data_IF_363146157679
#
_entry.id   IF_363146157679
#
_cell.length_a   1.000
_cell.length_b   1.000
_cell.length_c   1.000
_cell.angle_alpha   90.00
_cell.angle_beta   90.00
_cell.angle_gamma   90.00
#
_symmetry.space_group_name_H-M   'P 1'
#
loop_
_entity.id
_entity.type
_entity.pdbx_description
1 polymer ?
#
# COMPACT_ATOMS: atom_id res chain seq x y z
N UNK A 1 -22.15 -17.69 5.75
CA UNK A 1 -20.35 -16.80 6.09
C UNK A 1 -20.59 -15.87 5.66
N UNK A 2 -20.24 -14.67 5.76
CA UNK A 2 -19.85 -13.42 5.47
C UNK A 2 -18.35 -12.75 5.60
N UNK A 3 -17.88 -12.08 4.25
CA UNK A 3 -17.35 -12.24 4.14
C UNK A 3 -17.13 -9.91 4.40
N UNK A 4 -16.38 -9.34 4.89
CA UNK A 4 -16.44 -8.16 5.32
C UNK A 4 -14.96 -6.99 4.63
N UNK A 5 -15.11 -6.39 3.70
CA UNK A 5 -13.47 -5.69 3.42
C UNK A 5 -13.66 -4.59 4.45
N UNK A 6 -13.15 -4.35 5.28
CA UNK A 6 -13.07 -3.46 6.45
C UNK A 6 -12.50 -1.96 5.34
N UNK A 7 -12.73 -0.64 5.65
CA UNK A 7 -12.32 0.78 5.60
C UNK A 7 -12.77 1.22 6.60
N UNK A 8 -12.10 0.62 7.76
CA UNK A 8 -12.25 1.08 9.39
C UNK A 8 -13.61 1.49 9.72
N UNK A 9 -14.20 0.51 9.63
CA UNK A 9 -15.81 1.01 10.52
C UNK A 9 -16.06 0.20 11.73
N UNK A 10 -15.14 0.24 12.96
CA UNK A 10 -15.60 -0.11 13.84
C UNK A 10 -16.65 0.48 14.59
N UNK A 11 -17.89 0.89 14.59
CA UNK A 11 -18.79 1.43 14.92
C UNK A 11 -20.15 0.96 15.61
N UNK A 12 -21.41 1.55 15.92
CA UNK A 12 -22.31 1.17 16.77
C UNK A 12 -23.15 0.26 15.79
N UNK A 13 -23.44 0.64 14.39
CA UNK A 13 -23.91 0.08 13.52
C UNK A 13 -23.62 -0.96 13.21
N UNK A 14 -21.98 -0.97 12.65
CA UNK A 14 -21.25 -2.62 12.47
C UNK A 14 -21.27 -3.69 13.37
N UNK A 15 -21.41 -3.20 14.48
CA UNK A 15 -21.48 -4.01 16.13
C UNK A 15 -22.32 -4.68 16.17
N UNK A 16 -23.99 -3.81 15.69
CA UNK A 16 -25.32 -4.31 15.69
C UNK A 16 -25.51 -5.18 14.43
N UNK A 17 -24.90 -5.03 13.08
CA UNK A 17 -25.25 -5.64 11.75
C UNK A 17 -23.95 -6.98 12.32
N UNK A 18 -23.27 -6.83 12.59
CA UNK A 18 -22.21 -8.66 12.89
C UNK A 18 -23.21 -9.25 14.12
N UNK A 19 -23.43 -8.60 15.11
CA UNK A 19 -24.02 -9.67 16.36
C UNK A 19 -25.79 -9.93 15.84
N UNK A 20 -26.20 -9.11 15.11
CA UNK A 20 -27.75 -10.15 14.40
C UNK A 20 -27.09 -11.21 13.60
N UNK A 21 -26.31 -10.53 12.88
CA UNK A 21 -25.64 -12.12 12.19
C UNK A 21 -25.15 -13.31 12.92
N UNK A 22 -24.71 -13.15 13.78
CA UNK A 22 -24.50 -14.22 14.97
C UNK A 22 -25.57 -14.84 15.40
N UNK A 23 -26.55 -14.48 15.93
CA UNK A 23 -27.71 -14.58 16.22
C UNK A 23 -28.01 -15.88 15.04
N UNK A 24 -28.07 -15.31 14.16
CA UNK A 24 -28.49 -16.51 12.77
C UNK A 24 -27.22 -17.38 12.58
N UNK A 25 -26.30 -17.83 13.45
CA UNK A 25 -25.43 -18.76 13.36
C UNK A 25 -24.06 -18.49 11.98
N UNK A 26 -24.37 -16.85 10.99
CA UNK A 26 -23.52 -16.80 10.06
C UNK A 26 -22.14 -16.90 10.87
N UNK A 27 -21.05 -17.19 10.15
CA UNK A 27 -19.59 -17.38 10.11
C UNK A 27 -19.36 -15.85 9.55
N UNK A 28 -18.74 -14.50 10.07
CA UNK A 28 -18.44 -13.15 9.95
C UNK A 28 -17.03 -13.08 9.96
N UNK A 29 -16.27 -12.99 9.22
CA UNK A 29 -14.69 -12.76 8.96
C UNK A 29 -14.88 -10.79 8.33
N UNK A 30 -13.56 -10.53 8.78
CA UNK A 30 -13.69 -9.00 8.20
C UNK A 30 -11.86 -9.31 7.69
N UNK A 31 -11.91 -8.46 6.49
CA UNK A 31 -10.42 -8.16 6.35
C UNK A 31 -10.14 -6.60 6.41
N UNK A 32 -8.77 -6.82 7.29
CA UNK A 32 -8.18 -5.80 7.62
C UNK A 32 -6.81 -5.20 6.88
N UNK A 33 -6.65 -5.26 5.72
CA UNK A 33 -5.61 -4.94 4.52
C UNK A 33 -4.49 -4.20 5.02
N UNK A 34 -4.34 -3.40 5.50
CA UNK A 34 -3.28 -2.64 6.12
C UNK A 34 -3.52 -2.50 7.78
N UNK A 35 -2.03 -3.13 8.65
CA UNK A 35 -2.55 -3.08 9.89
C UNK A 35 -0.86 -2.67 10.48
N UNK A 36 -0.65 -1.72 11.43
CA UNK A 36 -1.43 -1.06 12.09
C UNK A 36 -2.42 0.17 10.80
N UNK A 37 -3.08 0.52 10.92
CA UNK A 37 -3.81 1.63 9.99
C UNK A 37 -4.01 3.01 10.50
N UNK A 38 -3.53 3.33 11.87
CA UNK A 38 -3.74 4.30 12.28
C UNK A 38 -3.30 5.50 11.85
N UNK A 39 -2.08 5.95 11.23
CA UNK A 39 -1.41 6.54 10.75
C UNK A 39 -1.99 6.95 9.14
N UNK A 40 -2.97 6.04 8.56
CA UNK A 40 -3.55 6.26 7.08
C UNK A 40 -4.60 7.92 7.15
N UNK A 41 -5.04 7.75 8.75
CA UNK A 41 -5.86 9.09 8.91
C UNK A 41 -5.53 10.50 9.19
N UNK A 42 -5.27 11.41 7.70
CA UNK A 42 -4.65 12.07 7.84
C UNK A 42 -5.43 13.60 7.79
N UNK A 43 -6.68 13.60 7.45
CA UNK A 43 -7.79 14.29 6.97
C UNK A 43 -8.37 14.74 8.77
N UNK A 44 -8.79 15.86 9.25
CA UNK A 44 -9.79 16.23 10.18
C UNK A 44 -10.70 15.50 10.56
N UNK A 45 -11.70 15.19 9.18
CA UNK A 45 -12.86 14.64 9.24
C UNK A 45 -12.56 12.79 9.49
N UNK A 46 -11.24 12.15 8.78
CA UNK A 46 -10.97 10.98 9.22
C UNK A 46 -10.06 11.00 10.21
N UNK A 47 -9.82 11.30 10.90
CA UNK A 47 -9.31 11.50 12.41
C UNK A 47 -10.39 11.45 13.73
N UNK A 48 -11.57 12.16 12.85
CA UNK A 48 -13.14 11.62 14.17
C UNK A 48 -13.37 10.47 13.84
N UNK A 49 -13.44 9.69 12.64
CA UNK A 49 -13.41 8.19 11.98
C UNK A 49 -12.81 7.79 13.22
N UNK A 50 -11.51 7.78 13.09
CA UNK A 50 -10.24 6.97 13.73
C UNK A 50 -10.82 7.10 15.19
N UNK A 51 -11.45 8.18 15.88
CA UNK A 51 -11.57 8.18 17.13
C UNK A 51 -12.94 7.13 17.44
N UNK A 52 -13.67 7.25 16.40
CA UNK A 52 -14.97 6.17 16.59
C UNK A 52 -14.60 5.04 16.96
N UNK A 53 -13.66 5.09 15.59
CA UNK A 53 -13.28 3.69 15.33
C UNK A 53 -12.43 2.86 16.86
N UNK A 54 -11.27 3.37 17.16
CA UNK A 54 -10.59 2.93 18.44
C UNK A 54 -11.70 3.12 19.68
N UNK A 55 -12.94 3.47 19.95
CA UNK A 55 -13.63 2.98 20.73
C UNK A 55 -14.78 1.66 20.57
N UNK A 56 -14.59 1.53 19.73
CA UNK A 56 -15.60 0.26 18.88
C UNK A 56 -14.63 -1.07 18.43
N UNK A 57 -13.36 -1.08 17.68
CA UNK A 57 -12.85 -1.68 17.04
C UNK A 57 -12.44 -3.11 18.37
N UNK A 58 -11.99 -3.00 19.24
CA UNK A 58 -11.45 -4.01 20.29
C UNK A 58 -13.18 -4.91 20.45
N UNK A 59 -14.06 -4.50 20.21
CA UNK A 59 -15.77 -4.83 20.89
C UNK A 59 -15.62 -5.62 19.44
N UNK A 60 -15.88 -4.92 18.27
CA UNK A 60 -15.66 -5.70 16.66
C UNK A 60 -14.91 -7.07 16.78
N UNK A 61 -13.42 -6.47 16.94
CA UNK A 61 -13.01 -7.98 16.81
C UNK A 61 -12.94 -9.21 17.44
N UNK A 62 -13.78 -9.20 18.68
CA UNK A 62 -14.24 -9.73 19.40
C UNK A 62 -15.61 -10.74 18.79
N UNK A 63 -16.25 -10.26 18.15
CA UNK A 63 -17.24 -10.70 17.75
C UNK A 63 -17.15 -11.28 16.46
N UNK A 64 -16.03 -11.08 15.59
CA UNK A 64 -15.73 -11.79 14.49
C UNK A 64 -15.23 -13.51 14.54
N UNK A 65 -15.23 -14.16 13.62
CA UNK A 65 -15.20 -15.37 13.64
C UNK A 65 -13.46 -15.35 13.25
N UNK A 66 -13.15 -14.31 12.41
CA UNK A 66 -11.68 -14.09 11.99
C UNK A 66 -11.55 -12.48 11.68
N UNK A 67 -10.30 -12.23 11.97
CA UNK A 67 -9.66 -11.04 11.24
C UNK A 67 -8.92 -11.32 10.01
N UNK A 68 -9.10 -10.94 8.55
CA UNK A 68 -8.19 -11.68 7.66
C UNK A 68 -7.02 -10.35 7.41
N UNK A 69 -5.97 -10.61 7.68
CA UNK A 69 -4.72 -9.54 7.19
C UNK A 69 -3.49 -9.94 6.09
N UNK A 70 -2.57 -8.77 5.78
CA UNK A 70 -1.52 -9.52 5.02
C UNK A 70 -0.21 -9.29 6.04
N UNK A 71 -0.42 -8.84 7.30
CA UNK A 71 0.87 -8.81 8.63
C UNK A 71 0.77 -10.01 9.22
N UNK A 72 1.91 -10.09 9.92
CA UNK A 72 2.09 -11.08 11.14
C UNK A 72 1.45 -11.24 12.30
N UNK A 73 0.66 -9.95 12.16
CA UNK A 73 -0.28 -9.94 13.67
C UNK A 73 -0.70 -11.18 13.66
N UNK A 74 -0.62 -12.27 15.12
CA UNK A 74 -1.70 -13.14 15.43
C UNK A 74 -2.60 -13.03 15.94
N UNK A 75 -2.83 -11.77 16.36
CA UNK A 75 -4.29 -10.72 16.77
C UNK A 75 -4.53 -9.54 16.80
N UNK A 76 -5.20 -9.01 16.03
CA UNK A 76 -5.75 -7.33 15.93
C UNK A 76 -7.15 -7.44 16.52
N UNK A 77 -6.25 -6.17 17.19
CA UNK A 77 -7.78 -5.63 18.47
C UNK A 77 -7.97 -6.89 19.36
N UNK A 78 -7.50 -7.80 19.74
CA UNK A 78 -7.73 -8.80 20.43
C UNK A 78 -8.62 -10.34 20.03
N UNK A 79 -8.56 -9.78 18.39
CA UNK A 79 -9.63 -11.12 17.83
C UNK A 79 -8.89 -11.88 16.87
N UNK A 80 -8.88 -13.32 16.85
CA UNK A 80 -7.80 -13.88 15.90
C UNK A 80 -7.82 -13.86 14.25
N UNK A 81 -6.75 -13.88 13.90
CA UNK A 81 -5.91 -13.63 12.63
C UNK A 81 -6.11 -14.67 11.87
N UNK A 82 -6.06 -14.83 10.48
CA UNK A 82 -6.10 -15.42 9.41
C UNK A 82 -4.91 -14.38 8.18
N UNK A 83 -3.93 -15.11 8.15
CA UNK A 83 -2.73 -14.32 7.44
C UNK A 83 -3.05 -14.88 6.29
N UNK A 84 -3.06 -13.93 5.21
CA UNK A 84 -3.47 -14.17 3.87
C UNK A 84 -2.20 -13.37 3.17
N UNK A 85 -1.44 -13.25 1.84
CA UNK A 85 -0.80 -12.96 1.25
C UNK A 85 -1.60 -12.58 -0.23
N UNK A 86 -1.05 -11.54 -0.90
CA UNK A 86 -1.32 -11.24 -2.17
C UNK A 86 -1.35 -12.59 -2.98
N UNK A 87 -2.60 -12.52 -4.19
CA UNK A 87 -2.31 -13.85 -5.13
C UNK A 87 -1.78 -13.24 -6.31
N UNK A 88 -1.34 -13.98 -7.04
CA UNK A 88 -0.43 -13.97 -8.75
C UNK A 88 -1.09 -14.89 -9.55
N UNK A 89 -1.62 -14.56 -10.74
CA UNK A 89 -1.57 -15.40 -11.74
C UNK A 89 -0.27 -15.77 -12.19
N UNK A 90 0.23 -17.22 -12.07
CA UNK A 90 1.29 -17.35 -12.58
C UNK A 90 1.27 -18.21 -13.83
N UNK A 91 -0.05 -18.21 -14.56
CA UNK A 91 -0.11 -18.92 -16.00
C UNK A 91 -0.31 -17.63 -16.39
N UNK A 92 -0.69 -16.26 -16.59
CA UNK A 92 -0.75 -15.30 -17.30
C UNK A 92 0.53 -14.02 -17.30
N UNK A 93 1.23 -14.52 -16.20
CA UNK A 93 2.71 -14.11 -15.97
C UNK A 93 3.50 -14.84 -15.69
N UNK A 94 4.60 -14.56 -17.00
CA UNK A 94 5.78 -15.15 -17.58
C UNK A 94 6.97 -14.34 -16.71
N UNK A 95 7.67 -15.14 -15.91
CA UNK A 95 8.93 -14.72 -15.09
C UNK A 95 10.07 -14.05 -16.31
N UNK A 96 10.22 -13.09 -16.05
CA UNK A 96 11.37 -12.55 -16.89
C UNK A 96 12.67 -13.68 -17.06
N UNK A 97 12.85 -13.58 -17.89
CA UNK A 97 14.32 -14.96 -17.88
C UNK A 97 15.25 -13.59 -17.73
N UNK A 98 16.67 -14.63 -16.80
CA UNK A 98 17.30 -14.05 -16.21
C UNK A 98 18.27 -13.70 -17.07
N UNK A 99 18.69 -12.40 -17.76
CA UNK A 99 19.67 -11.93 -18.57
C UNK A 99 20.84 -11.56 -17.79
N UNK A 100 21.80 -12.29 -18.00
CA UNK A 100 23.03 -12.14 -17.94
C UNK A 100 23.68 -10.95 -18.70
N UNK A 101 23.41 -9.54 -17.38
CA UNK A 101 23.21 -8.45 -17.62
C UNK A 101 24.55 -7.82 -17.77
N UNK A 102 25.67 -7.23 -18.76
CA UNK A 102 26.44 -7.36 -18.28
C UNK A 102 27.13 -5.39 -18.17
N UNK A 103 25.89 -5.01 -18.26
CA UNK A 103 25.23 -3.55 -17.96
C UNK A 103 25.92 -3.37 -17.11
N UNK A 104 26.59 -2.10 -16.55
CA UNK A 104 26.86 -1.07 -15.17
C UNK A 104 25.43 -0.18 -15.23
N UNK A 105 24.41 -1.35 -15.40
CA UNK A 105 23.06 -0.21 -15.08
C UNK A 105 21.78 -1.15 -14.50
N UNK A 106 21.42 -0.65 -13.70
CA UNK A 106 20.10 -0.81 -12.60
C UNK A 106 18.97 -0.57 -13.37
N UNK A 107 17.61 -0.88 -13.42
CA UNK A 107 16.90 -0.27 -13.59
C UNK A 107 15.58 -0.70 -12.43
N UNK A 108 15.03 0.45 -11.44
CA UNK A 108 14.38 0.33 -10.50
C UNK A 108 12.94 0.42 -11.32
N UNK A 109 11.40 -0.24 -10.65
CA UNK A 109 10.35 0.08 -11.09
C UNK A 109 9.40 0.08 -10.03
N UNK A 110 8.97 1.28 -10.51
CA UNK A 110 7.51 1.57 -9.25
C UNK A 110 6.04 1.88 -9.86
N UNK A 111 5.11 0.67 -9.39
CA UNK A 111 3.95 0.99 -10.21
C UNK A 111 3.00 1.20 -8.87
N UNK A 112 2.28 2.27 -8.66
CA UNK A 112 1.11 2.56 -8.24
C UNK A 112 0.64 3.48 -8.25
N UNK A 113 -0.72 3.76 -7.59
CA UNK A 113 -1.14 5.11 -7.74
C UNK A 113 0.21 5.90 -6.61
N UNK A 114 0.90 6.97 -7.02
CA UNK A 114 1.56 7.22 -5.84
C UNK A 114 1.18 8.15 -5.04
N UNK A 115 1.32 7.59 -3.40
CA UNK A 115 1.15 8.29 -2.25
C UNK A 115 2.23 8.25 -1.66
N UNK A 116 2.37 9.35 -0.49
CA UNK A 116 3.19 9.57 0.88
C UNK A 116 3.85 8.49 1.49
N UNK A 117 3.32 7.71 1.13
CA UNK A 117 3.36 5.92 2.27
C UNK A 117 4.08 5.68 1.27
N UNK A 118 4.32 5.51 -0.14
CA UNK A 118 5.23 4.49 -0.93
C UNK A 118 6.80 5.21 -0.86
N UNK A 119 7.06 6.17 -0.20
CA UNK A 119 8.11 6.75 -0.07
C UNK A 119 9.10 6.72 -1.31
N UNK A 120 8.86 7.12 -2.89
CA UNK A 120 9.25 7.71 -3.94
C UNK A 120 10.09 8.89 -3.44
N UNK A 121 9.59 9.60 -3.00
CA UNK A 121 10.30 10.58 -2.28
C UNK A 121 11.96 10.07 -1.47
N UNK A 122 12.06 9.39 -1.01
CA UNK A 122 12.98 8.85 -0.39
C UNK A 122 14.07 8.17 -1.35
N UNK A 123 13.65 7.34 -2.32
CA UNK A 123 14.26 7.03 -3.42
C UNK A 123 14.95 7.85 -4.12
N UNK A 124 14.32 8.92 -4.60
CA UNK A 124 14.75 10.43 -5.39
C UNK A 124 15.63 10.99 -4.52
N UNK A 125 15.69 11.18 -3.34
CA UNK A 125 16.71 11.65 -2.43
C UNK A 125 17.68 11.03 -2.47
N UNK A 126 17.49 9.22 -2.65
CA UNK A 126 18.67 8.43 -2.13
C UNK A 126 19.25 8.65 -3.64
N UNK A 127 19.12 8.91 -4.94
CA UNK A 127 19.54 9.05 -6.23
C UNK A 127 20.04 10.24 -6.44
N UNK A 128 19.82 11.23 -5.69
CA UNK A 128 20.38 12.44 -5.76
C UNK A 128 21.73 12.70 -4.95
N UNK A 129 21.86 11.47 -3.65
CA UNK A 129 23.22 11.53 -3.14
C UNK A 129 24.06 10.66 -3.77
N UNK A 130 23.47 9.65 -4.36
CA UNK A 130 24.37 8.75 -5.26
C UNK A 130 24.68 9.20 -6.23
N UNK A 131 24.22 9.88 -6.74
CA UNK A 131 25.14 10.51 -8.38
C UNK A 131 25.98 11.85 -7.64
N UNK A 132 26.32 12.10 -6.62
CA UNK A 132 26.82 13.22 -5.89
C UNK A 132 28.11 12.08 -5.70
N UNK A 133 28.00 11.28 -5.78
CA UNK A 133 29.42 10.23 -5.73
C UNK A 133 30.34 9.67 -7.19
N UNK A 134 29.51 10.19 -8.01
CA UNK A 134 30.36 10.10 -9.87
C UNK A 134 30.04 8.65 -9.58
N UNK A 135 29.09 7.77 -9.33
CA UNK A 135 29.17 6.17 -9.34
C UNK A 135 29.11 5.50 -10.51
N UNK A 136 29.89 4.33 -10.67
CA UNK A 136 30.28 3.53 -12.02
C UNK A 136 29.04 2.90 -12.81
N UNK A 137 27.92 2.84 -11.38
CA UNK A 137 26.81 2.10 -12.27
C UNK A 137 25.63 3.47 -12.65
N UNK A 138 25.22 2.90 -13.07
CA UNK A 138 23.81 4.04 -13.26
C UNK A 138 22.47 3.04 -12.81
N UNK A 139 21.54 3.74 -12.32
CA UNK A 139 20.57 3.58 -11.94
C UNK A 139 19.75 4.27 -12.30
N UNK A 140 18.62 3.82 -12.70
CA UNK A 140 17.72 4.12 -13.21
C UNK A 140 16.20 4.06 -12.31
N UNK A 141 15.22 5.01 -12.58
CA UNK A 141 14.25 4.66 -11.83
C UNK A 141 12.87 4.93 -12.29
N UNK A 142 12.12 3.57 -12.61
CA UNK A 142 10.88 4.23 -13.68
C UNK A 142 9.54 4.13 -13.19
N UNK A 143 9.06 5.34 -12.94
CA UNK A 143 7.27 5.45 -11.99
C UNK A 143 6.65 5.49 -13.01
N UNK A 144 5.85 4.38 -13.00
CA UNK A 144 4.14 4.18 -13.49
C UNK A 144 3.42 4.38 -12.40
N UNK A 145 2.32 5.69 -13.17
CA UNK A 145 1.30 6.04 -11.62
C UNK A 145 1.26 7.38 -12.03
N UNK A 146 0.17 8.38 -12.02
CA UNK A 146 0.36 9.55 -11.44
C UNK A 146 0.53 10.16 -9.68
N UNK A 147 1.12 11.16 -10.18
CA UNK A 147 1.39 11.93 -9.16
C UNK A 147 0.10 12.75 -8.89
N UNK A 148 -0.89 11.83 -8.02
CA UNK A 148 -2.20 12.88 -7.74
C UNK A 148 -2.43 13.58 -6.94
N UNK A 149 -1.13 13.53 -6.08
CA UNK A 149 -1.26 14.77 -4.48
C UNK A 149 -0.55 15.64 -5.23
N UNK A 150 -1.33 17.14 -4.65
CA UNK A 150 -0.35 18.39 -4.93
C UNK A 150 1.21 18.26 -4.13
N UNK A 151 1.27 17.65 -2.62
CA UNK A 151 2.32 17.42 -1.97
C UNK A 151 3.17 16.52 -2.89
N UNK A 152 2.91 15.15 -3.26
CA UNK A 152 3.92 14.36 -4.31
C UNK A 152 4.25 15.72 -5.99
N UNK A 153 3.41 16.48 -6.42
CA UNK A 153 4.07 16.67 -7.25
C UNK A 153 5.45 18.07 -6.47
N UNK A 154 4.82 18.61 -5.78
CA UNK A 154 5.65 19.98 -5.11
C UNK A 154 7.01 19.22 -4.10
N UNK A 155 6.78 17.98 -3.78
CA UNK A 155 7.99 17.45 -3.33
C UNK A 155 8.86 16.33 -4.67
N UNK A 156 8.51 15.64 -5.49
CA UNK A 156 8.94 14.84 -6.07
C UNK A 156 9.48 15.63 -7.04
N UNK A 157 8.86 16.77 -7.89
CA UNK A 157 9.42 17.21 -9.31
C UNK A 157 10.50 18.06 -9.03
N UNK A 158 10.35 18.69 -7.80
CA UNK A 158 11.76 19.82 -7.74
C UNK A 158 12.60 19.10 -7.61
N UNK A 159 12.77 18.24 -6.78
CA UNK A 159 13.77 17.23 -5.78
C UNK A 159 14.89 16.59 -7.38
N UNK A 160 13.69 16.24 -8.74
CA UNK A 160 14.58 15.80 -10.05
C UNK A 160 14.96 16.65 -10.33
N UNK A 161 14.50 17.80 -10.44
CA UNK A 161 15.21 18.98 -11.02
C UNK A 161 15.85 19.93 -10.77
N UNK A 162 16.13 20.08 -9.36
CA UNK A 162 17.32 20.80 -8.74
C UNK A 162 18.57 19.76 -8.49
N UNK A 163 18.46 18.24 -8.85
CA UNK A 163 19.08 17.29 -8.38
C UNK A 163 19.92 17.10 -9.76
N UNK A 164 19.19 17.54 -10.86
CA UNK A 164 19.42 16.83 -12.63
C UNK A 164 19.19 16.02 -12.92
N UNK A 165 18.10 15.07 -11.95
CA UNK A 165 18.09 13.54 -11.87
C UNK A 165 17.12 13.12 -13.37
N UNK A 166 16.58 14.04 -14.34
CA UNK A 166 15.72 13.69 -15.04
C UNK A 166 16.45 12.83 -16.33
N UNK A 167 17.21 12.51 -16.69
CA UNK A 167 17.81 11.56 -17.52
C UNK A 167 17.87 10.00 -16.60
N UNK A 168 17.37 9.88 -14.92
CA UNK A 168 17.91 8.71 -14.21
C UNK A 168 16.66 8.14 -13.95
N UNK A 169 15.73 9.41 -13.81
CA UNK A 169 14.20 9.27 -12.78
C UNK A 169 12.77 9.72 -14.00
N UNK A 170 12.29 8.55 -14.80
CA UNK A 170 11.50 8.19 -15.64
C UNK A 170 9.97 8.34 -15.29
N UNK A 171 9.33 9.15 -15.46
CA UNK A 171 7.72 9.08 -15.07
C UNK A 171 7.03 9.03 -16.49
N UNK A 172 5.92 7.78 -16.31
CA UNK A 172 5.36 7.31 -17.28
C UNK A 172 4.15 7.60 -17.24
N UNK A 173 3.70 8.23 -16.09
CA UNK A 173 2.22 8.72 -16.08
C UNK A 173 0.83 7.16 -15.65
N UNK A 174 -0.13 7.20 -16.13
CA UNK A 174 -1.31 6.29 -15.59
C UNK A 174 -1.21 5.24 -17.29
N UNK A 175 -0.63 4.06 -17.27
CA UNK A 175 -0.62 3.04 -18.02
C UNK A 175 -1.60 1.76 -17.51
N UNK A 176 -2.56 1.42 -18.22
CA UNK A 176 -3.41 0.50 -18.35
C UNK A 176 -3.17 -0.91 -18.80
N UNK A 177 -3.89 -1.78 -18.38
CA UNK A 177 -3.97 -3.42 -19.63
C UNK A 177 -2.32 -3.77 -20.15
N UNK A 178 -2.52 -3.37 -21.48
CA UNK A 178 -1.24 -4.15 -21.95
C UNK A 178 -0.27 -3.47 -21.87
N UNK A 179 -0.46 -1.85 -21.72
CA UNK A 179 0.96 -0.78 -21.50
C UNK A 179 1.83 -1.50 -20.35
N UNK A 180 1.54 -2.32 -19.55
CA UNK A 180 2.32 -2.76 -18.44
C UNK A 180 2.97 -4.26 -18.57
N UNK A 181 2.55 -4.57 -19.68
CA UNK A 181 3.00 -6.32 -20.21
C UNK A 181 5.07 -5.80 -20.84
#
# INVERSE_FOLDING_TARGET
FIYIRSFHNANPFTIQLVSQLKKHDVKVVMEIPTYPYDQEYITFKMKLDLLVDKCFRHHLAKLLDGIITFSDAKTIFGGPTIRISNGIDFDSILPKKQINDTTYELHLIGVAEIHYWHGYDRIIKGLAEYYLTKPQYKVYFHIVGELSGERERQEILPIIKQNALEPYVILYGNMHGNDLD
#
